data_IF_739360678146
#
_entry.id   IF_739360678146
#
_cell.length_a   1.000
_cell.length_b   1.000
_cell.length_c   1.000
_cell.angle_alpha   90.00
_cell.angle_beta   90.00
_cell.angle_gamma   90.00
#
_symmetry.space_group_name_H-M   'P 1'
#
loop_
_entity.id
_entity.type
_entity.pdbx_description
1 polymer ?
#
# COMPACT_ATOMS: atom_id res chain seq x y z
N UNK A 1 -18.60 9.42 13.85
CA UNK A 1 -18.10 9.63 12.83
C UNK A 1 -18.30 8.08 11.64
N UNK A 2 -18.95 8.78 10.93
CA UNK A 2 -18.97 7.03 9.97
C UNK A 2 -17.76 6.55 9.13
N UNK A 3 -16.54 5.83 9.04
CA UNK A 3 -16.29 5.27 8.66
C UNK A 3 -16.39 4.56 7.33
N UNK A 4 -16.00 4.44 6.19
CA UNK A 4 -16.47 3.74 4.57
C UNK A 4 -14.84 3.15 4.66
N UNK A 5 -14.28 2.39 5.32
CA UNK A 5 -13.24 1.59 5.00
C UNK A 5 -12.96 0.52 3.99
N UNK A 6 -12.57 0.47 2.73
CA UNK A 6 -11.88 -0.30 1.88
C UNK A 6 -10.34 -0.69 2.01
N UNK A 7 -10.39 -1.85 1.66
CA UNK A 7 -9.39 -2.75 1.89
C UNK A 7 -8.74 -3.34 0.77
N UNK A 8 -7.29 -3.14 0.24
CA UNK A 8 -6.95 -3.29 -0.57
C UNK A 8 -5.33 -4.41 -0.58
N UNK A 9 -4.79 -5.35 -0.59
CA UNK A 9 -4.22 -6.18 -0.49
C UNK A 9 -3.28 -6.34 -1.80
N UNK A 10 -2.16 -5.69 -1.58
CA UNK A 10 -1.12 -5.92 -2.75
C UNK A 10 0.02 -6.91 -2.58
N UNK A 11 -0.10 -8.02 -3.43
CA UNK A 11 0.88 -9.34 -3.15
C UNK A 11 1.87 -8.32 -3.68
N UNK A 12 3.08 -8.82 -3.45
CA UNK A 12 4.41 -8.52 -3.95
C UNK A 12 5.28 -9.73 -3.93
N UNK A 13 6.54 -10.11 -4.59
CA UNK A 13 7.59 -11.14 -4.07
C UNK A 13 8.75 -10.70 -3.95
N UNK A 14 9.50 -11.62 -3.11
CA UNK A 14 11.29 -10.98 -3.35
C UNK A 14 11.50 -11.80 -4.08
N UNK A 15 12.23 -10.73 -4.97
CA UNK A 15 13.02 -11.19 -6.36
C UNK A 15 14.38 -10.70 -5.68
N UNK A 16 14.79 -10.42 -4.96
CA UNK A 16 16.21 -10.42 -4.47
C UNK A 16 16.92 -11.94 -3.72
N UNK A 17 18.25 -11.73 -3.44
CA UNK A 17 18.67 -12.62 -2.95
C UNK A 17 19.24 -12.79 -1.12
N UNK A 18 18.51 -11.93 -1.00
CA UNK A 18 18.73 -11.27 0.81
C UNK A 18 16.98 -11.06 0.94
N UNK A 19 16.81 -11.23 2.67
CA UNK A 19 15.50 -10.99 3.19
C UNK A 19 15.02 -9.39 3.04
N UNK A 20 13.76 -9.09 2.26
CA UNK A 20 13.58 -8.16 1.97
C UNK A 20 12.54 -7.37 3.40
N UNK A 21 12.97 -6.15 3.56
CA UNK A 21 12.54 -5.64 4.36
C UNK A 21 11.65 -4.13 4.62
N UNK A 22 10.44 -4.43 4.70
CA UNK A 22 10.09 -2.70 4.08
C UNK A 22 9.82 -2.16 5.73
N UNK A 23 10.48 -1.10 5.19
CA UNK A 23 10.63 -0.04 6.28
C UNK A 23 9.48 0.51 6.62
N UNK A 24 8.82 1.65 5.29
CA UNK A 24 8.06 2.19 5.87
C UNK A 24 6.62 2.16 4.90
N UNK A 25 5.97 2.70 4.71
CA UNK A 25 4.96 3.01 3.53
C UNK A 25 4.17 4.23 3.86
N UNK A 26 4.40 5.47 3.03
CA UNK A 26 3.54 6.85 2.95
C UNK A 26 2.34 7.03 2.14
N UNK A 27 1.36 7.26 2.63
CA UNK A 27 0.54 7.63 1.81
C UNK A 27 0.68 9.52 1.43
N UNK A 28 -0.25 9.81 0.51
CA UNK A 28 -0.37 11.42 0.34
C UNK A 28 -1.36 11.90 0.59
N UNK A 29 -2.30 10.94 1.44
CA UNK A 29 -3.29 11.47 2.63
C UNK A 29 -3.53 10.75 3.18
N UNK A 30 -3.59 11.36 4.42
CA UNK A 30 -4.67 10.84 5.95
C UNK A 30 -5.90 9.46 6.10
N UNK A 31 -6.19 9.95 4.60
CA UNK A 31 -7.22 8.98 4.17
C UNK A 31 -7.05 7.71 3.65
N UNK A 32 -5.85 7.27 3.50
CA UNK A 32 -5.16 6.02 3.18
C UNK A 32 -4.12 6.00 4.02
N UNK A 33 -4.38 4.50 4.34
CA UNK A 33 -3.27 3.82 5.37
C UNK A 33 -2.78 2.60 5.04
N UNK A 34 -1.27 2.73 4.72
CA UNK A 34 -0.84 0.96 4.22
C UNK A 34 -0.58 0.40 5.51
N UNK A 35 -0.66 -0.46 5.49
CA UNK A 35 -0.03 -1.71 6.55
C UNK A 35 1.22 -2.27 5.99
N UNK A 36 2.33 -2.54 6.75
CA UNK A 36 3.32 -3.03 5.77
C UNK A 36 3.46 -4.48 6.99
N UNK A 37 3.67 -5.66 6.16
CA UNK A 37 4.52 -6.56 7.04
C UNK A 37 5.77 -6.17 7.95
N UNK A 38 5.73 -7.17 9.57
CA UNK A 38 6.51 -6.35 10.06
C UNK A 38 7.77 -8.05 10.02
N UNK A 39 7.52 -8.80 9.58
CA UNK A 39 8.60 -9.80 9.14
C UNK A 39 8.86 -9.07 7.68
N UNK A 40 10.73 -9.97 7.84
CA UNK A 40 11.32 -9.81 6.55
C UNK A 40 10.80 -11.09 5.52
N UNK A 41 10.40 -10.40 4.27
CA UNK A 41 10.33 -11.40 3.57
C UNK A 41 11.42 -12.48 2.69
N UNK A 42 11.55 -13.52 3.08
CA UNK A 42 12.42 -14.60 2.54
C UNK A 42 13.35 -14.39 0.92
N UNK A 43 13.84 -14.55 0.29
CA UNK A 43 14.18 -14.59 -1.06
C UNK A 43 13.07 -15.55 -1.98
N UNK A 44 12.71 -15.03 -2.95
CA UNK A 44 11.49 -15.95 -3.35
C UNK A 44 10.03 -15.96 -2.70
N UNK A 45 10.34 -15.58 -1.84
CA UNK A 45 8.77 -15.96 -0.79
C UNK A 45 8.40 -14.37 -1.03
N UNK A 46 6.75 -14.78 -1.30
CA UNK A 46 5.80 -13.57 -1.14
C UNK A 46 5.17 -12.98 0.27
N UNK A 47 4.82 -11.34 -0.06
CA UNK A 47 4.39 -10.58 0.45
C UNK A 47 3.53 -9.48 0.62
N UNK A 48 2.46 -9.21 1.52
CA UNK A 48 1.44 -9.14 1.57
C UNK A 48 1.49 -6.99 1.78
N UNK A 49 1.50 -6.25 1.22
CA UNK A 49 0.75 -4.72 1.85
C UNK A 49 -0.20 -4.39 1.33
N UNK A 50 -0.95 -4.15 3.00
CA UNK A 50 -2.72 -4.43 2.57
C UNK A 50 -2.64 -2.67 3.20
N UNK A 51 -3.53 -2.42 2.21
CA UNK A 51 -3.85 -0.57 1.94
C UNK A 51 -5.37 -0.08 2.38
N UNK A 52 -5.54 0.74 3.38
CA UNK A 52 -6.96 0.66 3.63
C UNK A 52 -7.19 2.25 3.31
N UNK A 53 -8.32 2.22 2.59
CA UNK A 53 -8.84 3.56 1.68
C UNK A 53 -10.12 3.97 2.82
N UNK A 54 -10.28 5.35 3.72
CA UNK A 54 -11.52 5.56 3.56
C UNK A 54 -12.18 7.00 3.02
N UNK A 55 -13.15 5.95 2.41
CA UNK A 55 -13.66 6.93 0.96
C UNK A 55 -15.20 8.10 2.05
N UNK A 56 -15.29 7.96 3.06
CA UNK A 56 -16.29 8.64 4.01
C UNK A 56 -16.26 10.13 3.51
N UNK A 57 -16.64 10.77 3.15
CA UNK A 57 -16.88 11.96 3.02
C UNK A 57 -15.88 13.03 1.58
N UNK A 58 -15.47 11.56 1.04
CA UNK A 58 -14.62 11.65 0.01
C UNK A 58 -15.65 11.83 -1.36
N UNK A 59 -15.93 12.89 -2.29
CA UNK A 59 -16.65 13.07 -3.53
C UNK A 59 -16.77 12.02 -4.01
N UNK A 60 -17.89 11.57 -4.96
CA UNK A 60 -18.18 10.54 -6.14
C UNK A 60 -17.31 11.10 -7.50
N UNK A 61 -16.72 10.13 -8.11
CA UNK A 61 -15.50 10.24 -9.12
C UNK A 61 -14.53 9.50 -8.89
N UNK A 62 -13.31 9.80 -10.34
CA UNK A 62 -11.61 9.16 -10.20
C UNK A 62 -11.59 8.81 -8.63
N UNK A 63 -11.02 8.34 -8.44
CA UNK A 63 -9.86 7.87 -7.18
C UNK A 63 -8.42 7.65 -7.76
N UNK A 64 -7.38 8.16 -7.28
CA UNK A 64 -5.98 8.29 -7.73
C UNK A 64 -5.17 8.57 -5.99
N UNK A 65 -4.74 7.39 -5.81
CA UNK A 65 -4.01 7.28 -4.32
C UNK A 65 -2.70 6.99 -4.77
N UNK A 66 -1.46 7.44 -3.82
CA UNK A 66 -0.46 6.93 -4.26
C UNK A 66 -0.15 6.38 -3.10
N UNK A 67 0.79 5.53 -2.72
CA UNK A 67 1.64 4.58 -1.63
C UNK A 67 2.86 4.76 -2.00
N UNK A 68 4.16 5.21 -1.53
CA UNK A 68 5.56 5.04 -1.82
C UNK A 68 5.67 4.07 -0.14
N UNK A 69 6.80 2.84 -0.90
CA UNK A 69 7.07 2.25 -0.08
C UNK A 69 8.42 2.12 -0.02
N UNK A 70 8.91 2.22 0.99
CA UNK A 70 10.58 2.10 1.49
C UNK A 70 10.74 1.07 1.74
N UNK A 71 12.00 0.17 1.56
CA UNK A 71 12.37 -0.76 1.78
C UNK A 71 14.25 -1.05 1.77
N UNK A 72 14.79 -2.10 2.17
CA UNK A 72 16.03 -2.52 1.53
C UNK A 72 16.49 -2.68 0.38
N UNK A 73 15.71 -2.78 -0.37
CA UNK A 73 15.76 -3.21 -2.03
C UNK A 73 16.72 -2.15 -2.94
N UNK A 74 17.26 -2.22 -3.82
CA UNK A 74 17.92 -1.68 -4.53
C UNK A 74 17.14 -0.84 -5.43
N UNK A 75 15.75 -1.27 -5.68
CA UNK A 75 14.94 -0.21 -6.47
C UNK A 75 14.29 0.09 -5.34
N UNK A 76 14.64 0.52 -3.87
CA UNK A 76 13.49 1.39 -2.87
C UNK A 76 13.77 3.10 -3.52
N UNK A 77 13.43 4.07 -3.35
CA UNK A 77 11.45 3.71 -3.16
C UNK A 77 10.77 3.22 -4.44
N UNK A 78 9.67 2.50 -4.07
CA UNK A 78 8.78 2.07 -5.16
C UNK A 78 7.28 2.37 -4.92
N UNK A 79 6.84 3.25 -5.93
CA UNK A 79 5.86 3.87 -5.85
C UNK A 79 4.23 3.18 -6.29
N UNK A 80 3.38 2.81 -5.63
CA UNK A 80 2.16 2.20 -5.25
C UNK A 80 0.92 2.85 -6.14
N UNK A 81 0.45 2.74 -6.87
CA UNK A 81 -1.30 3.73 -7.12
C UNK A 81 -2.16 2.93 -6.57
N UNK A 82 -3.17 3.11 -6.14
CA UNK A 82 -4.28 3.09 -6.10
C UNK A 82 -5.24 3.76 -7.12
N UNK A 83 -6.23 3.11 -7.64
CA UNK A 83 -7.53 3.61 -9.12
C UNK A 83 -8.85 3.05 -9.02
N UNK A 84 -9.40 3.87 -8.79
CA UNK A 84 -10.86 3.46 -8.88
C UNK A 84 -11.71 4.37 -9.43
N UNK A 85 -13.03 4.21 -8.89
CA UNK A 85 -13.89 4.94 -8.98
C UNK A 85 -14.97 5.07 -7.67
N UNK A 86 -15.23 6.41 -6.93
CA UNK A 86 -16.24 6.47 -6.22
C UNK A 86 -17.81 6.30 -6.57
N UNK A 87 -18.25 5.69 -6.36
CA UNK A 87 -19.97 5.80 -6.69
C UNK A 87 -20.80 6.04 -4.97
N UNK A 88 -21.94 7.17 -5.57
CA UNK A 88 -22.93 7.44 -5.02
C UNK A 88 -23.31 5.86 -4.41
#
# INVERSE_FOLDING_TARGET
>A
MKKNLISYDFKFKNTGKEPLIIKDALATCGCTVPEIPKEPILPGAEGILKVVFNSAGKPAGPLRKQVTVSSNALNSPVAIQLLGTIKE
#
